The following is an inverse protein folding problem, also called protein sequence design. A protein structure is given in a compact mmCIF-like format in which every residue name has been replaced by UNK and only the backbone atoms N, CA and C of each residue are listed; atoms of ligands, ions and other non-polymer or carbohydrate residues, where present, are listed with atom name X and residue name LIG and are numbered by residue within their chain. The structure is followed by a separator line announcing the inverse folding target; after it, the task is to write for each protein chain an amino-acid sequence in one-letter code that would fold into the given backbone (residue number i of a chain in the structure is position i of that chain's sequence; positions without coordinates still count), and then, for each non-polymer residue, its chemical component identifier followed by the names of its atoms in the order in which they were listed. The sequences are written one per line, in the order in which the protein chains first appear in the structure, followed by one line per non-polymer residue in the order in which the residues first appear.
data_IF_619119448078
#
_entry.id   IF_619119448078
#
_cell.length_a   1.000
_cell.length_b   1.000
_cell.length_c   1.000
_cell.angle_alpha   90.00
_cell.angle_beta   90.00
_cell.angle_gamma   90.00
#
_symmetry.space_group_name_H-M   'P 1'
#
loop_
_entity.id
_entity.type
_entity.pdbx_description
1 polymer ?
#
# COMPACT_ATOMS: atom_id res chain seq x y z
N UNK A 1 13.98 9.08 -10.77
CA UNK A 1 12.30 10.25 -10.98
C UNK A 1 12.25 11.04 -11.32
N UNK A 2 11.97 11.01 -13.10
CA UNK A 2 11.77 11.88 -13.25
C UNK A 2 10.81 12.75 -13.13
N UNK A 3 10.40 14.23 -13.23
CA UNK A 3 9.86 15.33 -12.51
C UNK A 3 8.91 15.42 -13.56
N UNK A 4 7.47 14.27 -13.45
CA UNK A 4 6.48 14.86 -14.28
C UNK A 4 6.16 16.44 -13.99
N UNK A 5 6.32 17.52 -14.70
CA UNK A 5 6.12 18.81 -14.47
C UNK A 5 3.97 18.71 -14.84
N UNK A 6 3.67 18.97 -13.99
CA UNK A 6 2.47 19.18 -14.06
C UNK A 6 1.79 19.91 -15.50
N UNK A 7 1.17 18.43 -16.51
CA UNK A 7 1.21 18.90 -17.91
C UNK A 7 -0.27 19.85 -17.44
N UNK A 8 0.20 21.27 -17.75
CA UNK A 8 -0.83 22.29 -17.74
C UNK A 8 -2.32 22.33 -18.54
N UNK A 9 -3.17 22.29 -17.92
CA UNK A 9 -4.78 21.56 -18.08
C UNK A 9 -5.00 22.78 -19.63
N UNK A 10 -5.57 21.88 -20.51
CA UNK A 10 -5.97 22.48 -21.46
C UNK A 10 -6.97 23.42 -21.46
N UNK A 11 -6.58 25.03 -22.21
CA UNK A 11 -7.37 26.24 -21.89
C UNK A 11 -8.66 25.76 -23.09
N UNK A 12 -9.43 26.06 -22.59
CA UNK A 12 -10.55 26.24 -23.72
C UNK A 12 -10.53 27.73 -24.48
N UNK A 13 -10.74 27.38 -25.75
CA UNK A 13 -10.73 28.35 -26.56
C UNK A 13 -11.75 29.79 -26.31
N UNK A 14 -11.77 31.05 -26.69
CA UNK A 14 -12.76 31.53 -26.20
C UNK A 14 -14.25 31.54 -27.10
N UNK A 15 -14.93 31.99 -26.08
CA UNK A 15 -16.47 31.43 -26.87
C UNK A 15 -16.68 32.15 -27.89
N UNK A 16 -17.37 32.38 -29.32
CA UNK A 16 -17.05 33.21 -30.17
C UNK A 16 -18.61 33.80 -29.95
N UNK A 17 -19.02 34.74 -29.52
CA UNK A 17 -20.33 35.50 -29.60
C UNK A 17 -20.95 34.79 -31.07
N UNK A 18 -22.03 34.95 -30.87
CA UNK A 18 -22.86 34.29 -32.39
C UNK A 18 -23.42 35.92 -32.95
N UNK A 19 -22.60 35.82 -34.26
CA UNK A 19 -22.35 36.90 -34.97
C UNK A 19 -23.75 36.30 -36.14
N UNK A 20 -24.27 37.66 -36.02
CA UNK A 20 -25.73 37.33 -37.27
C UNK A 20 -25.34 36.96 -38.28
N UNK A 21 -26.31 36.31 -38.97
CA UNK A 21 -25.67 36.11 -40.75
C UNK A 21 -25.40 37.12 -41.56
N UNK A 22 -24.54 37.35 -42.07
CA UNK A 22 -24.82 38.64 -43.24
C UNK A 22 -26.22 38.77 -43.79
N UNK A 23 -26.70 40.20 -43.73
CA UNK A 23 -27.91 40.41 -44.01
C UNK A 23 -27.84 40.01 -45.74
N UNK A 24 -29.11 39.74 -46.80
CA UNK A 24 -29.39 39.50 -47.90
C UNK A 24 -29.43 40.81 -48.16
N UNK A 25 -28.66 40.54 -49.34
CA UNK A 25 -28.93 42.39 -49.59
C UNK A 25 -29.96 42.82 -50.53
N UNK A 26 -30.65 43.67 -50.75
CA UNK A 26 -31.31 44.50 -51.09
C UNK A 26 -31.53 44.54 -52.47
N UNK A 27 -31.71 44.44 -53.39
CA UNK A 27 -31.18 44.42 -54.54
C UNK A 27 -32.33 45.73 -55.38
N UNK A 28 -33.28 46.21 -54.69
CA UNK A 28 -34.46 46.48 -55.01
C UNK A 28 -34.70 48.14 -56.10
N UNK A 29 -33.19 48.29 -55.45
CA UNK A 29 -33.32 50.24 -55.86
C UNK A 29 -31.66 50.26 -56.48
N UNK A 30 -30.78 49.13 -56.94
CA UNK A 30 -29.93 49.22 -57.51
C UNK A 30 -29.81 49.17 -58.80
N UNK A 31 -29.06 50.05 -59.41
CA UNK A 31 -28.66 49.88 -60.98
C UNK A 31 -28.59 48.10 -61.55
N UNK A 32 -28.88 48.11 -62.68
CA UNK A 32 -28.61 46.73 -63.42
C UNK A 32 -27.14 46.33 -63.50
N UNK A 33 -26.55 47.23 -63.63
CA UNK A 33 -24.70 46.82 -63.75
C UNK A 33 -24.21 46.45 -62.51
N UNK A 34 -25.01 47.21 -61.36
CA UNK A 34 -23.69 47.07 -59.83
C UNK A 34 -24.74 45.60 -59.17
N UNK A 35 -25.48 45.00 -59.74
CA UNK A 35 -26.51 44.02 -58.77
C UNK A 35 -25.47 42.45 -58.92
N UNK A 36 -24.51 42.41 -59.84
CA UNK A 36 -23.14 41.33 -59.93
C UNK A 36 -21.83 41.16 -58.88
N UNK A 37 -21.85 42.86 -58.61
CA UNK A 37 -21.08 43.33 -57.58
C UNK A 37 -21.33 43.16 -56.50
N UNK A 38 -22.42 43.57 -55.95
CA UNK A 38 -23.33 43.45 -54.36
C UNK A 38 -23.35 41.94 -53.98
N UNK A 39 -23.47 40.94 -55.42
CA UNK A 39 -23.82 39.70 -55.03
C UNK A 39 -22.66 39.01 -54.96
N UNK A 40 -21.47 39.27 -55.47
CA UNK A 40 -20.09 39.21 -55.44
C UNK A 40 -19.26 39.02 -54.04
N UNK A 41 -19.43 40.25 -53.28
CA UNK A 41 -18.85 40.99 -51.94
C UNK A 41 -19.94 40.12 -51.16
N UNK A 42 -21.11 39.98 -50.98
CA UNK A 42 -22.11 39.27 -50.23
C UNK A 42 -21.18 37.53 -50.38
N UNK A 43 -21.23 36.74 -51.26
CA UNK A 43 -20.81 35.67 -51.49
C UNK A 43 -19.26 35.76 -50.60
N UNK A 44 -18.51 36.14 -51.25
CA UNK A 44 -17.00 36.70 -50.65
C UNK A 44 -17.27 36.48 -48.66
N UNK A 45 -18.19 37.74 -48.12
CA UNK A 45 -18.47 37.52 -46.80
C UNK A 45 -19.19 36.37 -45.96
N UNK A 46 -19.87 35.62 -46.80
CA UNK A 46 -20.17 34.53 -46.22
C UNK A 46 -19.20 33.44 -46.31
N UNK A 47 -18.39 33.43 -47.63
CA UNK A 47 -17.19 32.97 -47.24
C UNK A 47 -16.25 32.77 -46.32
N UNK A 48 -15.96 34.28 -45.92
CA UNK A 48 -15.07 34.64 -44.59
C UNK A 48 -16.11 34.04 -43.49
N UNK A 49 -17.58 34.12 -43.50
CA UNK A 49 -17.86 33.79 -41.99
C UNK A 49 -17.94 32.31 -42.15
N UNK A 50 -17.79 31.35 -43.15
CA UNK A 50 -18.11 29.97 -43.11
C UNK A 50 -16.15 29.49 -42.41
N UNK A 51 -15.31 30.30 -42.98
CA UNK A 51 -14.16 29.69 -42.73
C UNK A 51 -13.83 30.35 -41.12
N UNK A 52 -14.38 31.32 -41.07
CA UNK A 52 -14.17 31.68 -39.53
C UNK A 52 -15.26 30.54 -38.23
N UNK A 53 -15.91 30.03 -39.11
CA UNK A 53 -16.68 29.07 -37.84
C UNK A 53 -16.13 27.81 -38.45
N UNK A 54 -15.59 27.53 -39.59
CA UNK A 54 -14.94 26.33 -39.60
C UNK A 54 -13.72 26.10 -38.50
N UNK A 55 -12.65 27.25 -38.98
CA UNK A 55 -11.65 27.67 -37.70
C UNK A 55 -11.79 27.14 -36.26
N UNK A 56 -13.24 27.97 -35.65
CA UNK A 56 -13.74 27.61 -34.99
C UNK A 56 -14.02 26.17 -33.93
N UNK A 57 -14.66 25.46 -35.33
CA UNK A 57 -14.75 24.23 -34.79
C UNK A 57 -13.69 23.38 -34.46
N UNK A 58 -12.84 23.26 -35.77
CA UNK A 58 -11.04 23.49 -35.69
C UNK A 58 -10.33 23.29 -34.34
N UNK A 59 -11.00 24.40 -33.79
CA UNK A 59 -9.98 24.55 -32.40
C UNK A 59 -10.77 23.84 -31.37
N UNK A 60 -12.42 23.69 -31.42
CA UNK A 60 -12.86 22.90 -30.42
C UNK A 60 -12.26 21.66 -30.61
N UNK A 61 -12.48 21.11 -31.55
CA UNK A 61 -11.72 19.69 -32.04
C UNK A 61 -10.78 19.24 -31.01
N UNK A 62 -9.53 20.28 -31.66
CA UNK A 62 -8.33 20.02 -31.05
C UNK A 62 -8.68 20.21 -29.47
N UNK A 63 -8.83 20.95 -29.08
CA UNK A 63 -9.76 21.41 -27.25
C UNK A 63 -10.09 20.01 -26.92
N UNK A 64 -11.50 19.18 -27.75
CA UNK A 64 -11.55 18.37 -26.76
C UNK A 64 -10.90 17.24 -27.39
N UNK A 65 -9.77 17.13 -27.74
CA UNK A 65 -9.26 15.87 -27.99
C UNK A 65 -7.37 16.28 -27.16
N UNK A 66 -7.19 17.76 -26.25
CA UNK A 66 -6.58 17.40 -25.59
C UNK A 66 -6.98 17.08 -24.66
N UNK A 67 -7.98 17.75 -24.20
CA UNK A 67 -8.86 17.64 -23.14
C UNK A 67 -9.43 15.67 -22.76
N UNK A 68 -9.25 15.13 -23.84
CA UNK A 68 -9.25 13.75 -23.68
C UNK A 68 -8.48 13.06 -22.95
N UNK A 69 -7.03 13.53 -23.68
CA UNK A 69 -5.56 13.24 -23.60
C UNK A 69 -5.43 13.29 -22.08
N UNK A 70 -5.84 14.78 -21.78
CA UNK A 70 -5.58 14.90 -20.27
C UNK A 70 -6.55 14.34 -19.43
N UNK A 71 -7.86 13.85 -19.58
CA UNK A 71 -8.55 12.78 -18.98
C UNK A 71 -8.03 11.42 -18.34
N UNK A 72 -7.13 11.31 -19.85
CA UNK A 72 -6.80 9.72 -19.53
C UNK A 72 -5.18 9.62 -18.60
N UNK A 73 -4.43 10.56 -19.20
CA UNK A 73 -3.61 10.58 -18.17
C UNK A 73 -3.56 10.67 -16.42
N UNK A 74 -4.85 11.59 -16.10
CA UNK A 74 -4.98 11.75 -14.67
C UNK A 74 -5.72 10.72 -14.24
N UNK A 75 -5.86 9.48 -15.35
CA UNK A 75 -6.72 8.20 -14.83
C UNK A 75 -5.88 7.98 -14.59
N UNK A 76 -4.60 7.42 -15.34
CA UNK A 76 -3.43 6.64 -14.69
C UNK A 76 -2.70 6.76 -13.92
N UNK A 77 -2.63 8.05 -13.55
CA UNK A 77 -1.88 8.31 -12.83
C UNK A 77 -2.94 8.74 -11.03
N UNK A 78 -3.91 8.81 -11.19
CA UNK A 78 -4.78 8.07 -10.27
C UNK A 78 -4.70 6.21 -9.40
N UNK A 79 -4.55 5.39 -11.04
CA UNK A 79 -4.57 4.20 -10.54
C UNK A 79 -2.79 4.09 -10.16
N UNK A 80 -1.84 4.65 -10.89
CA UNK A 80 -1.07 4.41 -10.19
C UNK A 80 -0.46 4.64 -8.61
N UNK A 81 -1.16 6.01 -8.27
CA UNK A 81 -1.38 6.42 -6.98
C UNK A 81 -2.26 5.61 -6.11
N UNK A 82 -3.48 4.72 -6.41
CA UNK A 82 -3.85 3.38 -5.65
C UNK A 82 -3.21 2.21 -5.39
N UNK A 83 -2.14 2.00 -6.75
CA UNK A 83 -1.35 0.48 -6.74
C UNK A 83 -0.33 1.05 -5.33
N UNK A 84 0.56 2.26 -5.56
CA UNK A 84 1.03 2.84 -4.38
C UNK A 84 1.03 2.80 -3.22
N UNK A 85 -0.36 3.10 -2.75
CA UNK A 85 -0.92 3.21 -1.74
C UNK A 85 -1.66 1.30 -1.24
N UNK A 86 -1.79 0.80 -1.79
CA UNK A 86 -2.19 -0.58 -1.85
C UNK A 86 -0.55 -1.38 -1.37
N UNK A 87 0.29 -1.09 -2.30
CA UNK A 87 1.57 -1.30 -1.65
C UNK A 87 2.20 -1.22 -0.47
N UNK A 88 1.70 0.03 0.33
CA UNK A 88 2.14 0.63 1.46
C UNK A 88 1.11 -0.35 2.60
N UNK A 89 0.15 -0.21 2.21
CA UNK A 89 -1.02 -0.81 3.10
C UNK A 89 -0.15 -2.27 3.47
N UNK A 90 0.00 -2.94 2.57
CA UNK A 90 0.74 -4.35 2.90
C UNK A 90 1.91 -3.81 4.04
N UNK A 91 2.88 -3.35 3.32
CA UNK A 91 4.01 -3.23 4.19
C UNK A 91 3.55 -2.45 5.82
N UNK A 92 2.44 -1.92 5.83
CA UNK A 92 1.74 -1.73 7.65
C UNK A 92 1.49 -2.68 8.12
N UNK A 93 0.24 -3.52 7.06
CA UNK A 93 0.18 -5.17 7.77
C UNK A 93 0.80 -5.76 8.31
N UNK A 94 2.27 -6.27 7.42
CA UNK A 94 3.56 -6.68 7.99
C UNK A 94 4.39 -6.10 9.45
N UNK A 95 4.35 -4.63 9.40
CA UNK A 95 4.66 -4.12 10.47
C UNK A 95 3.74 -4.25 11.96
N UNK A 96 2.50 -4.45 11.58
CA UNK A 96 1.69 -4.73 12.60
C UNK A 96 1.52 -6.31 13.30
N UNK A 97 2.00 -7.30 12.15
CA UNK A 97 1.99 -8.87 12.54
C UNK A 97 3.31 -8.82 13.29
N UNK A 98 4.67 -8.15 12.96
CA UNK A 98 6.32 -7.45 13.47
C UNK A 98 5.92 -7.53 15.14
N UNK A 99 4.85 -6.89 15.01
CA UNK A 99 4.74 -6.22 16.43
C UNK A 99 3.99 -6.85 17.33
N UNK A 100 3.14 -7.77 17.05
CA UNK A 100 2.45 -8.48 17.46
C UNK A 100 3.16 -9.47 18.26
N UNK A 101 4.27 -10.24 17.05
CA UNK A 101 5.56 -11.53 17.55
C UNK A 101 6.14 -10.65 18.83
N UNK A 102 6.37 -9.29 18.97
CA UNK A 102 7.40 -8.64 20.08
C UNK A 102 6.50 -8.86 20.98
N UNK A 103 5.17 -9.15 21.29
CA UNK A 103 4.19 -8.83 22.10
C UNK A 103 4.03 -10.18 22.66
N UNK A 104 4.41 -11.29 21.54
CA UNK A 104 4.24 -12.41 22.13
C UNK A 104 5.53 -13.24 22.76
N UNK A 105 6.56 -13.29 22.51
CA UNK A 105 7.75 -13.04 22.67
C UNK A 105 7.95 -12.45 24.38
N UNK A 106 7.58 -11.25 24.66
CA UNK A 106 7.79 -10.64 25.93
C UNK A 106 6.94 -11.41 26.99
N UNK A 107 5.93 -11.57 26.46
CA UNK A 107 4.82 -12.86 27.69
C UNK A 107 5.57 -14.06 27.45
N UNK A 108 6.10 -14.48 26.61
CA UNK A 108 6.66 -15.82 26.68
C UNK A 108 7.83 -15.52 27.57
N UNK A 109 8.91 -14.54 27.24
CA UNK A 109 10.25 -14.61 28.05
C UNK A 109 9.75 -14.46 29.61
N UNK A 110 8.92 -13.98 30.16
CA UNK A 110 8.20 -13.09 31.38
C UNK A 110 8.25 -14.64 32.07
N UNK A 111 6.85 -15.29 30.89
CA UNK A 111 6.38 -16.58 32.05
C UNK A 111 7.69 -17.50 32.05
N UNK A 112 8.80 -17.79 31.03
CA UNK A 112 9.79 -18.59 31.29
C UNK A 112 10.54 -18.27 32.11
N UNK A 113 11.58 -16.75 32.22
CA UNK A 113 11.76 -16.46 33.29
C UNK A 113 11.66 -16.62 34.49
N UNK A 114 10.29 -16.57 34.83
CA UNK A 114 9.61 -16.32 35.95
C UNK A 114 9.79 -17.49 36.68
N UNK A 115 8.73 -18.74 35.79
CA UNK A 115 8.90 -20.31 36.17
C UNK A 115 10.03 -21.11 36.19
N UNK A 116 11.44 -20.20 35.50
CA UNK A 116 12.79 -20.81 35.92
C UNK A 116 13.16 -20.27 37.24
N UNK A 117 13.08 -19.41 37.90
CA UNK A 117 13.37 -18.32 39.09
C UNK A 117 12.20 -19.87 40.70
N UNK A 118 11.00 -19.21 39.99
CA UNK A 118 10.09 -20.55 40.72
C UNK A 118 10.96 -21.66 41.14
N UNK A 119 10.81 -22.69 39.99
CA UNK A 119 11.72 -23.64 40.04
C UNK A 119 12.83 -23.80 40.57
N UNK A 120 13.65 -22.89 40.37
CA UNK A 120 15.48 -23.00 41.19
C UNK A 120 14.96 -22.38 42.58
N UNK A 121 14.46 -21.63 42.68
CA UNK A 121 14.17 -21.09 44.59
C UNK A 121 13.41 -22.52 45.05
N UNK A 122 11.92 -23.38 44.98
CA UNK A 122 11.55 -24.30 45.32
C UNK A 122 12.77 -25.35 45.27
N UNK A 123 13.41 -25.63 44.73
CA UNK A 123 14.65 -26.33 44.68
C UNK A 123 15.81 -26.46 45.32
N UNK A 124 16.11 -25.48 45.62
CA UNK A 124 17.11 -24.82 46.53
C UNK A 124 16.44 -24.67 48.00
N UNK A 125 15.24 -24.73 48.02
CA UNK A 125 14.76 -24.96 49.41
C UNK A 125 14.77 -26.37 49.94
N UNK A 126 14.07 -26.96 49.01
CA UNK A 126 13.80 -28.45 49.36
C UNK A 126 14.96 -28.71 49.67
N UNK A 127 16.30 -29.01 48.81
CA UNK A 127 17.40 -29.45 48.92
C UNK A 127 18.46 -28.86 50.64
N UNK A 128 17.70 -27.46 50.68
CA UNK A 128 18.21 -27.14 52.16
C UNK A 128 17.45 -27.73 53.39
N UNK A 129 16.16 -28.69 52.93
CA UNK A 129 15.82 -29.26 54.43
C UNK A 129 14.40 -27.93 54.56
N UNK A 130 14.34 -26.75 54.31
CA UNK A 130 13.72 -25.76 54.88
C UNK A 130 12.01 -26.30 54.82
N UNK A 131 12.03 -26.88 53.33
CA UNK A 131 10.38 -27.70 53.28
C UNK A 131 10.77 -29.23 53.08
N UNK A 132 9.40 -29.81 53.76
CA UNK A 132 9.20 -31.07 53.26
C UNK A 132 8.83 -31.17 51.77
N UNK A 133 9.89 -31.91 51.23
CA UNK A 133 9.75 -32.01 49.77
C UNK A 133 8.78 -32.06 48.58
N UNK A 134 7.58 -31.45 48.99
CA UNK A 134 6.26 -32.41 48.12
C UNK A 134 6.39 -31.08 46.63
N UNK A 135 6.12 -32.27 45.95
CA UNK A 135 6.80 -32.12 44.25
C UNK A 135 6.12 -31.36 43.64
N UNK A 136 4.55 -30.34 44.22
CA UNK A 136 3.74 -29.79 43.86
C UNK A 136 4.76 -28.66 43.34
N UNK A 137 5.45 -27.37 44.16
CA UNK A 137 5.65 -26.35 43.63
C UNK A 137 6.46 -25.80 42.85
N UNK A 138 7.52 -27.04 42.70
CA UNK A 138 8.52 -27.39 41.08
C UNK A 138 8.02 -27.58 40.04
N UNK A 139 6.55 -28.07 40.03
CA UNK A 139 5.88 -28.77 38.68
C UNK A 139 4.78 -27.19 38.10
N UNK A 140 4.74 -26.31 39.38
CA UNK A 140 4.10 -24.77 38.81
C UNK A 140 4.75 -24.29 37.99
N UNK A 141 6.95 -24.06 38.44
CA UNK A 141 7.69 -23.02 37.40
C UNK A 141 7.57 -24.44 36.74
N UNK A 142 8.16 -25.66 36.02
CA UNK A 142 8.18 -26.49 35.19
C UNK A 142 6.85 -25.98 34.28
N UNK A 143 5.26 -26.19 34.60
CA UNK A 143 4.27 -25.53 33.82
C UNK A 143 4.34 -24.78 33.02
N UNK A 144 4.93 -23.22 33.93
CA UNK A 144 4.99 -22.01 33.21
C UNK A 144 6.04 -21.74 32.24
N UNK A 145 7.06 -22.13 32.43
CA UNK A 145 8.03 -22.35 30.96
C UNK A 145 7.68 -22.94 30.60
N UNK A 146 6.82 -24.23 30.21
CA UNK A 146 6.47 -25.21 29.49
C UNK A 146 5.07 -24.22 28.40
N UNK A 147 4.50 -23.71 29.07
CA UNK A 147 3.21 -22.67 28.83
C UNK A 147 4.09 -21.36 27.79
N UNK A 148 4.94 -20.89 28.30
CA UNK A 148 6.28 -19.69 27.80
C UNK A 148 6.41 -20.52 26.15
N UNK A 149 6.73 -21.52 26.16
CA UNK A 149 7.30 -22.28 25.34
C UNK A 149 6.22 -22.57 24.40
N UNK A 150 5.22 -22.63 24.64
CA UNK A 150 3.81 -23.04 23.50
C UNK A 150 3.48 -21.36 23.04
N UNK A 151 3.48 -20.80 23.69
CA UNK A 151 3.07 -19.13 23.50
C UNK A 151 4.13 -18.84 22.17
N UNK A 152 5.28 -19.03 22.80
CA UNK A 152 6.58 -18.38 21.55
C UNK A 152 6.38 -19.69 20.29
N UNK A 153 6.31 -20.74 20.13
CA UNK A 153 6.17 -21.60 19.11
C UNK A 153 5.04 -21.09 18.49
N UNK A 154 3.94 -21.07 19.05
CA UNK A 154 2.95 -20.52 18.74
C UNK A 154 2.91 -19.06 17.74
N UNK A 155 3.25 -18.42 18.36
CA UNK A 155 3.80 -17.24 17.53
C UNK A 155 4.86 -16.77 16.60
N UNK A 156 5.80 -18.24 16.45
CA UNK A 156 6.33 -18.05 15.27
C UNK A 156 5.90 -19.08 14.46
N UNK A 157 5.02 -19.45 14.97
CA UNK A 157 4.21 -20.88 13.50
C UNK A 157 3.25 -19.67 12.86
N UNK A 158 2.12 -18.60 13.65
CA UNK A 158 1.71 -18.12 13.30
C UNK A 158 2.38 -16.81 12.31
N UNK A 159 3.40 -16.21 12.98
CA UNK A 159 3.73 -15.24 12.16
C UNK A 159 4.64 -15.78 10.65
N UNK A 160 5.21 -16.98 10.59
CA UNK A 160 5.45 -17.72 9.61
C UNK A 160 4.45 -17.87 8.76
N UNK A 161 3.15 -18.65 9.09
CA UNK A 161 2.06 -18.78 8.36
C UNK A 161 1.76 -17.35 8.05
N UNK A 162 1.77 -16.08 8.57
CA UNK A 162 1.31 -14.64 7.92
C UNK A 162 2.04 -14.31 6.26
N UNK A 163 3.52 -13.96 7.11
CA UNK A 163 4.75 -14.01 5.80
C UNK A 163 4.75 -15.02 4.45
N UNK A 164 4.23 -16.58 4.69
CA UNK A 164 4.22 -17.01 3.63
C UNK A 164 2.99 -16.87 2.83
N UNK A 165 1.26 -16.75 3.77
CA UNK A 165 0.28 -15.79 2.94
C UNK A 165 0.32 -15.06 2.55
N UNK A 166 1.03 -13.78 3.07
CA UNK A 166 1.26 -12.45 2.24
C UNK A 166 2.31 -12.38 1.04
N UNK A 167 3.30 -13.56 0.85
CA UNK A 167 4.01 -13.90 -0.08
C UNK A 167 3.09 -14.22 -1.14
N UNK A 168 1.90 -15.34 -0.83
CA UNK A 168 1.36 -15.75 -2.19
C UNK A 168 0.50 -14.59 -2.58
N UNK A 169 -0.40 -14.20 -1.67
CA UNK A 169 -0.92 -12.93 -1.95
C UNK A 169 -0.20 -11.75 -2.97
N UNK A 170 0.64 -11.13 -2.65
CA UNK A 170 1.65 -10.21 -2.98
C UNK A 170 2.15 -10.86 -5.03
N UNK A 171 2.44 -12.27 -4.45
CA UNK A 171 3.13 -12.92 -5.97
C UNK A 171 1.22 -12.92 -7.01
N UNK A 172 0.47 -13.56 -6.42
CA UNK A 172 -1.10 -13.00 -6.77
C UNK A 172 -1.30 -11.49 -7.39
N UNK A 173 -0.88 -10.30 -6.46
CA UNK A 173 -1.68 -9.28 -7.17
C UNK A 173 -0.36 -8.59 -7.86
N UNK A 174 0.45 -9.17 -8.17
CA UNK A 174 2.11 -9.01 -8.93
C UNK A 174 1.87 -9.47 -10.55
N UNK A 175 1.48 -10.80 -10.48
CA UNK A 175 0.58 -11.45 -11.23
C UNK A 175 -0.42 -10.63 -11.99
N UNK A 176 -1.07 -10.46 -11.61
CA UNK A 176 -2.51 -9.45 -11.84
C UNK A 176 -1.85 -7.94 -12.49
N UNK A 177 -0.82 -7.67 -12.28
CA UNK A 177 -0.74 -6.06 -12.12
C UNK A 177 -1.14 -5.37 -11.24
N UNK A 178 -1.69 -5.71 -10.33
CA UNK A 178 -2.24 -4.36 -9.10
C UNK A 178 -1.25 -4.25 -8.14
N UNK A 179 0.30 -3.94 -8.52
CA UNK A 179 0.95 -3.65 -7.00
C UNK A 179 2.28 -3.65 -8.33
N UNK A 180 3.18 -2.91 -8.05
CA UNK A 180 4.48 -2.62 -8.78
C UNK A 180 5.33 -3.72 -7.42
N UNK A 181 6.30 -4.91 -8.22
CA UNK A 181 7.38 -5.31 -7.81
C UNK A 181 8.35 -5.16 -7.22
N UNK A 182 8.76 -3.86 -7.24
CA UNK A 182 10.12 -3.30 -6.45
C UNK A 182 10.55 -3.34 -5.04
N UNK A 183 9.87 -3.65 -4.33
CA UNK A 183 9.95 -3.85 -2.71
C UNK A 183 10.67 -5.16 -2.52
N UNK A 184 11.76 -5.31 -2.09
CA UNK A 184 12.74 -6.30 -0.99
C UNK A 184 12.08 -6.77 -0.16
N UNK A 185 11.57 -8.46 -0.11
CA UNK A 185 10.89 -8.55 1.23
C UNK A 185 11.98 -9.10 2.21
N UNK A 186 12.39 -7.75 3.56
CA UNK A 186 13.77 -8.08 4.28
C UNK A 186 13.19 -9.26 5.31
N UNK A 187 13.55 -10.35 6.11
CA UNK A 187 13.41 -11.35 7.21
C UNK A 187 13.39 -10.56 8.27
N UNK A 188 12.11 -10.27 9.10
CA UNK A 188 11.61 -10.30 9.99
C UNK A 188 13.07 -10.56 10.88
N UNK A 189 13.28 -9.36 11.67
CA UNK A 189 14.06 -9.42 13.14
C UNK A 189 13.53 -10.11 14.75
N UNK A 190 12.53 -9.69 14.53
CA UNK A 190 11.32 -10.27 15.26
C UNK A 190 11.30 -11.77 14.94
N UNK A 191 11.69 -12.29 13.58
CA UNK A 191 11.15 -13.69 13.79
C UNK A 191 12.91 -14.07 14.40
N UNK A 192 13.78 -13.25 13.90
CA UNK A 192 15.34 -14.09 14.48
C UNK A 192 15.61 -14.04 15.63
N UNK A 193 15.25 -12.83 16.26
CA UNK A 193 14.94 -13.14 18.03
C UNK A 193 14.28 -14.04 18.43
N UNK A 194 12.92 -14.05 17.91
CA UNK A 194 11.91 -15.37 18.44
C UNK A 194 12.76 -16.73 18.43
N UNK A 195 13.44 -16.34 17.56
CA UNK A 195 14.40 -18.34 16.99
C UNK A 195 15.38 -18.81 18.08
N UNK A 196 16.02 -17.62 18.28
CA UNK A 196 17.26 -17.13 18.94
C UNK A 196 16.46 -17.51 20.71
N UNK A 197 15.48 -17.01 21.44
CA UNK A 197 15.04 -17.29 22.55
C UNK A 197 14.29 -18.65 22.85
N UNK A 198 14.06 -19.09 21.72
CA UNK A 198 13.07 -20.55 21.49
C UNK A 198 14.13 -21.67 21.87
N UNK A 199 15.76 -21.29 21.35
CA UNK A 199 16.46 -22.25 21.53
C UNK A 199 17.03 -21.74 22.96
N UNK A 200 17.23 -20.78 23.58
CA UNK A 200 17.88 -20.71 24.98
C UNK A 200 16.32 -20.71 25.76
N UNK A 201 15.22 -20.56 25.72
CA UNK A 201 14.11 -21.59 26.09
C UNK A 201 14.37 -22.73 26.63
N UNK A 202 14.37 -23.41 25.36
CA UNK A 202 14.77 -25.15 24.91
C UNK A 202 16.02 -25.47 26.25
N UNK A 203 17.36 -24.77 25.94
CA UNK A 203 18.15 -24.93 26.54
C UNK A 203 17.99 -25.00 28.48
N UNK A 204 17.30 -23.99 28.36
CA UNK A 204 16.59 -24.00 30.15
C UNK A 204 15.78 -25.12 30.67
N UNK A 205 14.84 -25.44 29.42
CA UNK A 205 13.85 -26.53 29.68
C UNK A 205 14.66 -27.98 29.75
N UNK A 206 16.13 -28.01 28.82
CA UNK A 206 16.87 -29.56 29.00
C UNK A 206 17.44 -29.33 30.22
N UNK A 207 18.17 -28.35 31.08
CA UNK A 207 18.83 -28.08 32.21
C UNK A 207 18.10 -28.50 33.19
N UNK A 208 16.63 -28.25 33.26
CA UNK A 208 16.10 -28.85 34.33
C UNK A 208 15.43 -30.49 34.25
N UNK A 209 15.52 -30.64 33.26
CA UNK A 209 15.04 -31.75 32.85
C UNK A 209 16.14 -32.92 33.33
N UNK A 210 17.41 -32.70 32.77
CA UNK A 210 18.74 -33.13 33.26
C UNK A 210 19.49 -33.44 34.58
N UNK A 211 19.28 -32.30 35.50
CA UNK A 211 19.62 -32.22 36.41
C UNK A 211 21.14 -31.60 36.13
N UNK A 212 21.32 -31.28 35.18
CA UNK A 212 22.28 -30.64 34.51
C UNK A 212 22.74 -29.20 34.99
N UNK A 213 23.89 -27.99 35.67
CA UNK A 213 24.02 -27.16 35.78
C UNK A 213 24.58 -26.45 34.10
N UNK A 214 23.57 -26.18 33.55
CA UNK A 214 23.94 -25.40 32.07
C UNK A 214 24.47 -24.00 32.37
N UNK A 215 24.30 -23.71 33.35
CA UNK A 215 24.77 -22.08 33.75
C UNK A 215 25.40 -22.57 35.58
N UNK A 216 26.30 -22.67 35.93
CA UNK A 216 27.25 -22.72 36.71
C UNK A 216 26.35 -22.83 38.27
#
# INVERSE_FOLDING_TARGET
MAEQTPAKSPVRPERLAPTPVPPIPDTSSAKGEEIPTIYSHFRTGLSRHRTGLSEHRTDLSEYRTDLSMHRTDLSENRTEMSMRRTGMSIQRTRMSADRTLMSEIRTSLSMISFGFTIYQVFRKLADSGAITSGRAPGNFGGILIVLGMIILIGGIWRHVQFALQLRHLRKEMIDSQLIHGQSAYPVSVALVVAILLLIVGLLALLSIIFNISLFG
#
